data_IF_166360372172
#
_entry.id   IF_166360372172
#
_cell.length_a   1.000
_cell.length_b   1.000
_cell.length_c   1.000
_cell.angle_alpha   90.00
_cell.angle_beta   90.00
_cell.angle_gamma   90.00
#
_symmetry.space_group_name_H-M   'P 1'
#
loop_
_entity.id
_entity.type
_entity.pdbx_description
1 polymer ?
#
# COMPACT_ATOMS: atom_id res chain seq x y z
N UNK A 1 16.79 15.56 -1.37
CA UNK A 1 17.33 14.61 -1.10
C UNK A 1 16.74 13.25 -0.28
N UNK A 2 15.48 12.59 -0.30
CA UNK A 2 15.15 12.31 0.78
C UNK A 2 15.10 10.75 0.55
N UNK A 3 14.46 9.62 0.98
CA UNK A 3 13.86 8.52 1.01
C UNK A 3 12.53 8.74 1.00
N UNK A 4 11.91 8.02 0.22
CA UNK A 4 10.64 7.57 -0.02
C UNK A 4 10.31 6.33 1.17
N UNK A 5 9.36 6.84 2.15
CA UNK A 5 9.05 5.70 3.68
C UNK A 5 7.44 5.52 3.44
N UNK A 6 7.44 3.90 2.87
CA UNK A 6 5.53 3.69 2.94
C UNK A 6 5.84 3.00 4.30
N UNK A 7 4.50 2.82 4.78
CA UNK A 7 4.51 1.72 6.12
C UNK A 7 3.13 1.34 5.87
N UNK A 8 2.93 0.01 6.45
CA UNK A 8 1.60 -0.26 7.39
C UNK A 8 0.68 0.12 7.94
N UNK A 9 -0.75 0.87 7.92
CA UNK A 9 -1.26 1.25 9.03
C UNK A 9 -1.87 0.79 10.24
N UNK A 10 -1.61 -0.56 10.42
CA UNK A 10 -1.45 -1.19 11.27
C UNK A 10 -2.90 -2.15 11.48
N UNK A 11 -3.02 -3.51 12.40
CA UNK A 11 -4.47 -4.08 11.95
C UNK A 11 -5.00 -4.12 13.05
N UNK A 12 -5.05 -3.16 13.92
CA UNK A 12 -5.59 -2.60 15.46
C UNK A 12 -7.22 -2.52 15.25
N UNK A 13 -7.65 -2.17 14.06
CA UNK A 13 -9.08 -1.47 13.50
C UNK A 13 -9.14 0.06 13.58
N UNK A 14 -8.31 0.63 14.00
CA UNK A 14 -8.09 1.90 14.87
C UNK A 14 -8.62 3.23 14.24
N UNK A 15 -9.34 4.01 14.41
CA UNK A 15 -9.51 4.97 13.26
C UNK A 15 -8.36 6.05 14.03
N UNK A 16 -7.63 6.30 12.55
CA UNK A 16 -6.33 7.43 12.68
C UNK A 16 -6.61 8.63 11.91
N UNK A 17 -6.41 9.33 12.63
CA UNK A 17 -6.51 11.03 12.64
C UNK A 17 -4.68 11.13 12.07
N UNK A 18 -5.15 12.69 10.94
CA UNK A 18 -3.90 13.49 10.65
C UNK A 18 -3.70 14.20 11.96
N UNK A 19 -2.38 14.77 11.92
CA UNK A 19 -1.97 15.90 13.28
C UNK A 19 -2.95 17.18 12.60
N UNK A 20 -3.21 17.49 14.05
CA UNK A 20 -4.27 18.27 13.98
C UNK A 20 -5.80 18.08 13.57
N UNK A 21 -6.05 17.01 14.09
CA UNK A 21 -7.49 16.43 13.67
C UNK A 21 -8.21 16.51 15.17
N UNK A 22 -9.44 16.35 14.99
CA UNK A 22 -10.00 16.23 16.40
C UNK A 22 -9.99 15.12 17.23
N UNK A 23 -9.27 13.98 16.48
CA UNK A 23 -9.11 12.39 17.24
C UNK A 23 -7.71 12.27 17.62
N UNK A 24 -6.92 13.12 16.45
CA UNK A 24 -5.56 12.89 16.44
C UNK A 24 -5.01 12.34 18.51
N UNK A 25 -5.50 13.07 19.11
CA UNK A 25 -4.72 13.43 20.87
C UNK A 25 -6.23 12.59 21.70
N UNK A 26 -7.26 11.77 20.96
CA UNK A 26 -7.95 11.59 21.90
C UNK A 26 -7.50 9.48 21.11
N UNK A 27 -7.03 9.81 22.73
CA UNK A 27 -7.25 8.14 23.00
C UNK A 27 -8.68 7.22 23.63
N UNK A 28 -9.34 6.92 23.20
CA UNK A 28 -10.60 6.02 23.60
C UNK A 28 -10.36 4.78 23.31
N UNK A 29 -10.44 4.12 24.95
CA UNK A 29 -11.02 2.67 25.28
C UNK A 29 -11.94 2.24 25.68
N UNK A 30 -12.69 1.50 25.20
CA UNK A 30 -13.78 1.18 26.02
C UNK A 30 -13.51 -0.77 25.44
N UNK A 31 -14.80 -1.76 26.24
CA UNK A 31 -14.08 -2.94 26.06
C UNK A 31 -14.67 -3.76 24.83
N UNK A 32 -15.71 -3.08 23.96
CA UNK A 32 -15.99 -3.30 22.60
C UNK A 32 -15.63 -2.33 21.89
N UNK A 33 -15.23 -1.20 21.97
CA UNK A 33 -15.04 -0.16 20.88
C UNK A 33 -13.46 0.18 20.84
N UNK A 34 -13.97 1.05 19.03
CA UNK A 34 -12.71 1.62 18.55
C UNK A 34 -12.04 2.53 18.38
N UNK A 35 -10.96 2.33 18.51
CA UNK A 35 -10.05 3.46 19.06
C UNK A 35 -9.76 4.51 18.20
N UNK A 36 -9.66 5.45 18.71
CA UNK A 36 -9.24 7.06 18.04
C UNK A 36 -7.35 7.08 18.37
N UNK A 37 -6.54 6.72 17.42
CA UNK A 37 -5.18 7.47 17.58
C UNK A 37 -4.47 7.88 16.60
N UNK A 38 -3.45 8.37 16.91
CA UNK A 38 -2.31 8.63 15.65
C UNK A 38 -2.32 7.89 14.82
N UNK A 39 -2.36 6.25 15.26
CA UNK A 39 -2.24 5.00 14.17
C UNK A 39 -0.47 4.65 14.66
N UNK A 40 -0.10 3.87 14.18
CA UNK A 40 1.18 2.78 14.46
C UNK A 40 2.12 3.57 13.98
N UNK A 41 3.53 3.64 14.62
CA UNK A 41 4.93 4.04 13.92
C UNK A 41 5.30 3.04 13.44
N UNK A 42 6.01 3.46 12.04
CA UNK A 42 5.95 5.14 11.33
C UNK A 42 5.17 5.59 10.77
N UNK A 43 3.85 5.03 10.48
CA UNK A 43 2.73 5.07 10.06
C UNK A 43 2.38 6.53 10.27
N UNK A 44 2.28 6.85 11.68
CA UNK A 44 1.51 8.06 11.96
C UNK A 44 2.23 9.46 11.59
N UNK A 45 3.95 8.98 11.40
CA UNK A 45 3.99 10.05 11.19
C UNK A 45 4.24 11.06 9.36
N UNK A 46 4.00 12.14 9.76
CA UNK A 46 3.46 13.22 8.32
C UNK A 46 3.86 12.80 7.20
N UNK A 47 5.45 12.53 7.28
CA UNK A 47 5.88 12.45 6.19
C UNK A 47 5.99 10.73 5.67
N UNK A 48 5.06 10.05 5.88
CA UNK A 48 5.29 8.79 5.77
C UNK A 48 4.14 8.55 4.40
N UNK A 49 4.23 7.42 3.35
CA UNK A 49 2.79 6.93 2.91
C UNK A 49 1.99 5.89 4.05
N UNK A 50 1.04 5.84 4.18
CA UNK A 50 0.33 4.89 5.43
C UNK A 50 -0.58 4.37 4.67
N UNK A 51 -0.52 3.02 4.78
CA UNK A 51 -1.16 2.45 3.60
C UNK A 51 -2.02 1.21 4.47
N UNK A 52 -3.35 1.54 4.13
CA UNK A 52 -4.37 0.67 4.84
C UNK A 52 -4.61 -1.05 3.53
N UNK A 53 -5.29 -2.04 4.46
CA UNK A 53 -5.33 -2.94 3.70
C UNK A 53 -6.94 -3.46 3.17
N UNK A 54 -6.97 -3.48 1.75
CA UNK A 54 -8.48 -4.01 1.34
C UNK A 54 -8.39 -5.68 0.79
N UNK A 55 -9.53 -6.28 0.40
CA UNK A 55 -9.48 -7.18 0.02
C UNK A 55 -8.76 -7.83 -0.86
N UNK A 56 -8.30 -8.95 -1.56
CA UNK A 56 -8.00 -9.53 -2.47
C UNK A 56 -8.53 -9.94 -3.43
N UNK A 57 -10.29 -9.97 -3.47
CA UNK A 57 -11.10 -10.69 -3.64
C UNK A 57 -11.92 -10.11 -4.55
N UNK A 58 -13.04 -9.75 -4.98
CA UNK A 58 -14.15 -9.66 -5.93
C UNK A 58 -14.13 -7.70 -5.62
N UNK A 59 -14.34 -7.82 -4.26
CA UNK A 59 -15.22 -6.56 -3.97
C UNK A 59 -13.79 -5.66 -3.34
N UNK A 60 -13.75 -4.32 -3.09
CA UNK A 60 -12.41 -3.89 -2.64
C UNK A 60 -13.22 -3.46 -1.38
N UNK A 61 -13.46 -3.75 -0.48
CA UNK A 61 -13.84 -3.81 0.89
C UNK A 61 -12.87 -3.11 2.09
N UNK A 62 -12.75 -2.82 2.55
CA UNK A 62 -11.61 -2.47 3.68
C UNK A 62 -11.81 -3.66 4.35
N UNK A 63 -10.34 -4.30 4.42
CA UNK A 63 -9.81 -5.39 5.76
C UNK A 63 -10.61 -5.20 7.17
N UNK A 64 -11.67 -6.02 7.83
CA UNK A 64 -12.11 -5.39 9.23
C UNK A 64 -10.37 -5.31 10.01
N UNK A 65 -9.61 -6.00 9.97
CA UNK A 65 -8.50 -5.63 11.11
C UNK A 65 -8.24 -4.06 10.51
N UNK A 66 -7.56 -3.83 9.10
CA UNK A 66 -7.05 -2.09 9.31
C UNK A 66 -7.29 -0.95 9.53
N UNK A 67 -6.50 -0.79 10.53
CA UNK A 67 -6.44 0.49 10.64
C UNK A 67 -6.98 1.17 9.50
N UNK A 68 -8.07 2.70 9.46
CA UNK A 68 -8.41 3.51 9.11
C UNK A 68 -8.47 4.99 9.60
N UNK A 69 -9.26 5.99 8.90
CA UNK A 69 -8.98 7.04 9.27
C UNK A 69 -8.84 7.98 8.18
N UNK A 70 -8.56 9.33 8.26
CA UNK A 70 -7.86 10.67 7.82
C UNK A 70 -6.34 10.15 7.48
N UNK A 71 -5.85 9.62 8.34
CA UNK A 71 -4.50 9.26 8.40
C UNK A 71 -3.79 8.36 6.88
N UNK A 72 -4.79 7.55 6.49
CA UNK A 72 -4.74 6.68 5.96
C UNK A 72 -4.36 6.95 4.39
N UNK A 73 -3.35 6.76 3.41
CA UNK A 73 -3.06 7.70 2.49
C UNK A 73 -3.90 7.05 1.05
N UNK A 74 -3.52 5.73 1.16
CA UNK A 74 -4.32 4.81 0.01
C UNK A 74 -4.41 3.23 0.53
N UNK A 75 -5.64 2.73 -0.14
CA UNK A 75 -5.80 1.43 0.02
C UNK A 75 -5.11 0.30 -0.88
N UNK A 76 -4.78 -0.59 -0.41
CA UNK A 76 -4.18 -1.63 -1.40
C UNK A 76 -4.39 -3.31 -1.16
N UNK A 77 -4.17 -4.28 -1.44
CA UNK A 77 -4.76 -5.29 -1.27
C UNK A 77 -3.90 -6.22 0.01
N UNK A 78 -4.21 -6.74 0.56
CA UNK A 78 -4.06 -6.94 1.96
C UNK A 78 -4.15 -8.42 2.76
N UNK A 79 -5.14 -8.72 2.10
CA UNK A 79 -5.91 -10.22 2.53
C UNK A 79 -5.88 -10.88 1.64
N UNK A 80 -5.47 -12.28 2.13
CA UNK A 80 -5.43 -13.35 1.49
C UNK A 80 -3.80 -13.12 0.53
N UNK A 81 -3.16 -12.76 0.88
CA UNK A 81 -1.70 -12.23 0.21
C UNK A 81 -0.91 -13.54 -0.12
N UNK A 82 -0.81 -14.02 -1.28
CA UNK A 82 0.34 -15.23 -1.19
C UNK A 82 1.65 -14.78 -1.31
N UNK A 83 2.82 -15.13 -0.94
CA UNK A 83 4.09 -14.68 -0.67
C UNK A 83 4.36 -15.98 -0.48
N UNK A 84 6.24 -15.54 -0.45
CA UNK A 84 7.37 -16.94 -0.48
C UNK A 84 7.79 -17.14 1.46
N UNK A 85 7.83 -18.16 1.96
CA UNK A 85 8.22 -18.35 3.03
C UNK A 85 9.20 -19.32 3.19
N UNK A 86 10.31 -19.18 4.42
CA UNK A 86 11.28 -20.26 4.20
C UNK A 86 10.90 -21.35 4.32
N UNK A 87 10.24 -22.28 4.74
CA UNK A 87 9.83 -23.52 4.87
C UNK A 87 8.70 -24.10 5.37
N UNK A 88 7.85 -25.10 5.51
CA UNK A 88 7.12 -25.80 5.88
C UNK A 88 7.29 -26.48 7.53
N UNK A 89 7.90 -25.88 8.49
CA UNK A 89 7.73 -26.32 9.73
C UNK A 89 6.80 -26.04 10.53
N UNK A 90 6.69 -26.45 11.79
CA UNK A 90 5.12 -26.06 12.38
C UNK A 90 5.49 -24.81 13.30
N UNK A 91 6.69 -24.07 13.33
CA UNK A 91 6.35 -22.70 13.60
C UNK A 91 5.91 -21.58 12.24
N UNK A 92 6.65 -21.93 11.19
CA UNK A 92 6.34 -21.15 10.19
C UNK A 92 4.70 -21.35 9.74
N UNK A 93 3.72 -22.52 9.91
CA UNK A 93 2.24 -22.79 9.72
C UNK A 93 1.60 -22.41 10.97
N UNK A 94 2.30 -22.49 12.13
CA UNK A 94 1.85 -21.54 12.94
C UNK A 94 1.52 -20.18 13.18
N UNK A 95 2.70 -19.31 12.22
CA UNK A 95 2.62 -18.33 12.08
C UNK A 95 1.62 -17.72 10.98
N UNK A 96 1.76 -18.33 10.01
CA UNK A 96 1.12 -17.80 8.60
C UNK A 96 0.07 -19.16 7.98
N UNK A 97 -0.11 -19.99 9.01
CA UNK A 97 -1.26 -20.43 8.74
C UNK A 97 -0.97 -22.08 7.13
N UNK A 98 -1.70 -22.34 6.58
CA UNK A 98 -1.30 -23.32 5.76
C UNK A 98 -0.09 -23.11 4.78
N UNK A 99 0.91 -23.41 4.88
CA UNK A 99 1.79 -23.69 4.55
C UNK A 99 2.16 -24.86 3.02
N UNK A 100 1.92 -23.89 2.12
CA UNK A 100 2.36 -25.25 0.57
C UNK A 100 3.57 -25.49 -0.53
N UNK A 101 3.72 -26.12 -0.59
CA UNK A 101 5.22 -26.07 -1.43
C UNK A 101 4.71 -25.69 -2.75
N UNK A 102 5.44 -24.67 -3.31
CA UNK A 102 5.22 -24.31 -4.84
C UNK A 102 5.35 -25.18 -5.96
N UNK A 103 4.53 -25.17 -7.03
CA UNK A 103 4.39 -26.35 -7.70
C UNK A 103 5.46 -26.50 -8.70
N UNK A 104 6.24 -24.99 -8.62
CA UNK A 104 7.53 -24.57 -9.55
C UNK A 104 8.69 -25.69 -8.71
N UNK A 105 9.05 -25.82 -7.82
CA UNK A 105 10.25 -26.01 -6.91
C UNK A 105 9.70 -26.95 -5.69
N UNK A 106 10.30 -28.27 -5.46
CA UNK A 106 9.69 -28.53 -4.21
C UNK A 106 10.43 -28.21 -2.92
N UNK A 107 11.94 -27.24 -3.53
CA UNK A 107 12.47 -26.31 -2.71
C UNK A 107 11.76 -25.05 -2.06
N UNK A 108 10.43 -24.63 -2.71
CA UNK A 108 9.79 -23.43 -2.82
C UNK A 108 8.48 -23.50 -1.82
N UNK A 109 8.60 -22.41 -1.01
CA UNK A 109 7.15 -22.38 -0.04
C UNK A 109 6.32 -21.40 -0.35
N UNK A 110 5.21 -21.46 0.15
CA UNK A 110 4.31 -20.39 -0.04
C UNK A 110 3.09 -20.47 1.06
N UNK A 111 2.87 -19.72 2.10
CA UNK A 111 1.52 -19.16 2.20
C UNK A 111 0.75 -17.58 1.81
N UNK A 112 -0.57 -18.47 2.50
CA UNK A 112 -1.52 -17.17 2.58
C UNK A 112 -1.55 -16.10 4.03
N UNK A 113 -1.36 -14.73 3.71
CA UNK A 113 -1.49 -13.95 4.86
C UNK A 113 -2.01 -12.82 4.41
N UNK A 114 -2.32 -12.22 5.88
CA UNK A 114 -3.83 -11.19 6.22
C UNK A 114 -2.74 -10.08 7.05
N UNK A 115 -2.59 -8.63 6.30
CA UNK A 115 -1.93 -7.49 7.17
C UNK A 115 -2.48 -6.81 6.26
N UNK A 116 -1.92 -5.03 6.92
CA UNK A 116 -1.68 -3.95 5.66
C UNK A 116 0.02 -4.45 5.59
N UNK A 117 0.76 -4.89 6.56
CA UNK A 117 1.98 -5.43 6.27
C UNK A 117 2.09 -6.11 4.43
N UNK A 118 0.93 -6.57 4.35
CA UNK A 118 1.08 -7.22 2.28
C UNK A 118 0.28 -6.21 1.87
N UNK A 119 -0.15 -5.67 1.99
CA UNK A 119 -0.46 -4.17 1.49
C UNK A 119 0.62 -3.60 1.71
N UNK A 120 1.16 -2.83 2.12
CA UNK A 120 2.54 -1.25 2.35
C UNK A 120 3.92 -1.98 1.01
N UNK A 121 4.05 -3.28 0.55
CA UNK A 121 4.65 -3.95 -0.22
C UNK A 121 4.01 -3.59 -1.76
N UNK A 122 2.87 -3.36 -1.70
CA UNK A 122 2.22 -2.88 -2.86
C UNK A 122 2.21 -1.95 -3.92
N UNK A 123 1.98 -0.86 -2.74
CA UNK A 123 2.26 0.51 -3.02
C UNK A 123 4.12 1.07 -3.12
N UNK A 124 4.68 0.62 -2.77
CA UNK A 124 6.34 0.60 -2.99
C UNK A 124 7.02 -0.44 -4.39
N UNK A 125 6.35 -0.90 -4.56
CA UNK A 125 6.19 -1.60 -5.97
C UNK A 125 5.81 -0.93 -7.17
N UNK A 126 4.70 -0.49 -7.00
CA UNK A 126 4.29 1.28 -7.74
C UNK A 126 5.14 2.33 -7.58
N UNK A 127 5.42 2.48 -6.67
CA UNK A 127 6.25 3.61 -6.39
C UNK A 127 7.89 3.33 -7.07
N UNK A 128 8.34 2.02 -6.99
CA UNK A 128 9.76 2.11 -7.54
C UNK A 128 9.96 1.84 -9.22
N UNK A 129 8.03 1.32 -9.79
CA UNK A 129 8.16 1.19 -10.92
C UNK A 129 8.05 3.04 -11.69
N UNK A 130 7.57 4.02 -10.56
CA UNK A 130 7.41 5.37 -10.70
C UNK A 130 8.85 5.89 -10.60
N UNK A 131 9.71 5.32 -9.73
CA UNK A 131 11.14 5.97 -9.93
C UNK A 131 12.33 5.69 -11.01
N UNK A 132 11.80 4.01 -11.45
CA UNK A 132 12.66 4.21 -12.57
C UNK A 132 12.60 5.05 -13.51
N UNK A 133 11.25 5.98 -13.91
CA UNK A 133 10.91 6.84 -14.69
C UNK A 133 11.48 8.25 -14.43
N UNK A 134 11.60 8.13 -13.02
CA UNK A 134 11.72 9.81 -12.40
C UNK A 134 12.83 9.42 -11.31
N UNK A 135 14.19 9.56 -11.64
CA UNK A 135 14.90 8.77 -10.31
C UNK A 135 14.99 10.13 -9.38
N UNK A 136 14.04 11.37 -9.63
CA UNK A 136 14.07 12.68 -8.55
C UNK A 136 12.73 12.57 -7.86
N UNK A 137 12.06 11.44 -8.19
CA UNK A 137 10.71 11.38 -7.19
C UNK A 137 10.93 12.03 -5.78
N UNK A 138 10.10 12.49 -5.37
CA UNK A 138 10.29 12.95 -3.96
C UNK A 138 8.90 12.51 -3.28
N UNK A 139 8.69 12.25 -1.58
CA UNK A 139 7.71 11.97 -1.22
C UNK A 139 6.43 12.58 -1.37
N UNK A 140 6.38 14.15 -1.47
CA UNK A 140 5.41 14.75 -2.49
C UNK A 140 4.44 14.62 -3.36
N UNK A 141 5.97 14.08 -4.52
CA UNK A 141 5.80 14.09 -5.34
C UNK A 141 4.61 12.39 -6.10
N UNK A 142 5.06 11.40 -4.79
CA UNK A 142 3.96 10.63 -4.59
C UNK A 142 2.91 10.49 -4.11
N UNK A 143 2.65 11.44 -2.97
CA UNK A 143 1.85 11.56 -2.14
C UNK A 143 0.72 12.16 -3.35
N UNK A 144 1.39 13.21 -3.90
CA UNK A 144 0.22 13.96 -5.23
C UNK A 144 0.14 13.30 -6.51
N UNK A 145 0.70 11.76 -7.03
CA UNK A 145 0.57 10.72 -7.87
C UNK A 145 -0.58 9.98 -7.11
N UNK A 146 -0.81 9.64 -6.04
CA UNK A 146 -2.02 9.02 -5.19
C UNK A 146 -3.24 9.20 -5.26
N UNK A 147 -2.95 10.80 -4.86
CA UNK A 147 -4.12 11.25 -4.97
C UNK A 147 -4.70 11.30 -6.51
N UNK A 148 -4.31 11.75 -7.70
CA UNK A 148 -4.30 11.97 -8.57
C UNK A 148 -4.53 10.65 -9.61
N UNK A 149 -4.25 9.90 -9.13
CA UNK A 149 -3.92 8.48 -9.92
C UNK A 149 -4.39 6.96 -8.94
N UNK A 150 -4.97 7.37 -8.18
CA UNK A 150 -6.07 6.19 -7.40
C UNK A 150 -7.34 6.39 -7.62
N UNK A 151 -7.85 4.94 -7.13
CA UNK A 151 -9.61 5.04 -7.58
C UNK A 151 -9.91 5.28 -6.39
N UNK A 152 -11.32 5.71 -6.75
CA UNK A 152 -12.03 6.30 -5.64
C UNK A 152 -13.37 4.47 -5.59
N UNK A 153 -12.52 3.65 -5.49
CA UNK A 153 -13.72 2.34 -5.47
C UNK A 153 -13.73 1.29 -4.16
N UNK A 154 -13.35 1.78 -3.22
CA UNK A 154 -13.44 1.04 -1.89
C UNK A 154 -14.79 1.38 -1.43
N UNK A 155 -15.17 0.18 -0.94
CA UNK A 155 -16.97 0.55 -0.80
C UNK A 155 -16.65 1.14 0.80
N UNK A 156 -18.43 1.80 0.53
CA UNK A 156 -17.98 3.18 1.57
C UNK A 156 -19.38 2.65 2.37
N UNK A 157 -20.40 1.69 1.80
CA UNK A 157 -21.40 1.16 2.22
C UNK A 157 -21.97 -0.05 2.46
N UNK A 158 -22.58 -0.60 3.38
CA UNK A 158 -22.94 -1.93 3.41
C UNK A 158 -21.77 -2.93 4.00
N UNK A 159 -21.76 -4.19 4.17
CA UNK A 159 -20.91 -4.71 4.46
C UNK A 159 -20.82 -6.44 3.32
N UNK A 160 -19.14 -6.54 3.12
CA UNK A 160 -19.34 -7.76 1.95
C UNK A 160 -20.10 -9.11 2.84
N UNK A 161 -20.28 -9.72 2.14
CA UNK A 161 -21.22 -11.18 2.66
C UNK A 161 -19.88 -12.22 3.13
N UNK A 162 -18.53 -11.85 3.32
CA UNK A 162 -17.76 -12.45 3.70
C UNK A 162 -17.18 -11.81 4.61
N UNK A 163 -17.09 -12.41 5.80
CA UNK A 163 -16.52 -12.34 7.22
C UNK A 163 -14.74 -11.94 7.34
N UNK A 164 -14.93 -10.57 7.50
CA UNK A 164 -13.63 -10.28 7.72
C UNK A 164 -13.19 -9.07 6.74
N UNK A 165 -14.50 -8.19 5.98
CA UNK A 165 -14.62 -7.14 5.09
C UNK A 165 -15.39 -6.27 5.72
N UNK A 166 -15.33 -4.45 5.84
CA UNK A 166 -16.17 -3.75 6.05
C UNK A 166 -16.26 -2.81 5.07
N UNK A 167 -17.05 -1.65 5.19
CA UNK A 167 -17.09 -0.06 4.15
C UNK A 167 -16.28 0.27 5.07
N UNK A 168 -15.43 1.39 4.47
CA UNK A 168 -14.61 2.37 4.75
C UNK A 168 -15.29 3.51 5.55
N UNK A 169 -14.93 3.67 7.03
CA UNK A 169 -14.79 4.85 7.59
C UNK A 169 -15.29 6.19 6.61
N UNK A 170 -16.16 7.12 7.41
CA UNK A 170 -16.78 8.22 6.08
C UNK A 170 -15.53 9.28 6.55
N UNK A 171 -14.58 9.11 7.90
CA UNK A 171 -13.36 9.94 7.97
C UNK A 171 -12.45 9.77 6.58
N UNK A 172 -12.44 8.46 6.15
CA UNK A 172 -11.03 7.98 5.15
C UNK A 172 -11.09 8.27 3.56
N UNK A 173 -9.74 8.81 3.07
CA UNK A 173 -9.52 8.76 2.16
C UNK A 173 -9.88 7.35 1.38
N UNK A 174 -10.85 7.54 0.54
CA UNK A 174 -10.78 6.84 -0.56
C UNK A 174 -10.06 6.59 -1.74
N UNK A 175 -9.13 5.93 -1.27
CA UNK A 175 -7.62 6.11 -2.59
C UNK A 175 -7.67 4.48 -3.03
N UNK A 176 -7.69 4.15 -3.69
CA UNK A 176 -7.73 2.38 -4.14
C UNK A 176 -6.07 2.45 -5.25
N UNK A 177 -5.18 1.98 -4.88
CA UNK A 177 -4.14 1.82 -5.58
C UNK A 177 -4.51 1.67 -6.85
N UNK A 178 -3.79 2.13 -7.61
CA UNK A 178 -4.16 1.93 -9.43
C UNK A 178 -3.00 2.62 -9.81
N UNK A 179 -2.18 1.46 -10.64
CA UNK A 179 -1.06 1.94 -11.64
C UNK A 179 -1.47 2.29 -13.21
N UNK A 180 -1.75 3.70 -13.25
CA UNK A 180 -1.56 4.41 -14.94
C UNK A 180 -0.44 3.86 -15.45
N UNK A 181 -0.82 3.14 -16.53
CA UNK A 181 0.00 2.88 -17.94
C UNK A 181 0.44 3.84 -18.86
N UNK A 182 -0.20 4.84 -18.39
CA UNK A 182 0.17 6.25 -19.58
C UNK A 182 -0.08 7.44 -18.52
N UNK A 183 1.02 8.47 -18.75
CA UNK A 183 1.36 9.60 -17.97
C UNK A 183 0.33 10.41 -18.27
N UNK A 184 -0.19 11.59 -16.65
CA UNK A 184 -1.28 12.12 -16.88
C UNK A 184 -1.44 13.08 -18.64
N UNK A 185 -2.42 13.06 -18.91
CA UNK A 185 -2.30 14.37 -20.10
C UNK A 185 -1.42 15.60 -19.74
N UNK A 186 -1.34 15.98 -20.64
CA UNK A 186 -0.18 17.58 -20.30
C UNK A 186 -1.43 18.64 -20.46
N UNK A 187 -1.65 19.31 -18.99
CA UNK A 187 -2.44 19.81 -18.43
C UNK A 187 -3.06 19.27 -16.81
N UNK A 188 -2.34 17.91 -16.66
CA UNK A 188 -2.55 17.74 -15.20
C UNK A 188 -1.92 18.07 -14.11
N UNK A 189 -2.17 18.81 -13.36
CA UNK A 189 -1.67 19.12 -11.94
C UNK A 189 -0.17 18.25 -11.45
N UNK A 190 -0.05 17.72 -12.11
CA UNK A 190 1.35 16.64 -12.14
C UNK A 190 2.59 17.87 -12.21
N UNK A 191 3.27 17.32 -10.67
CA UNK A 191 4.70 18.51 -10.88
C UNK A 191 5.07 17.93 -12.15
N UNK A 192 5.97 18.89 -12.37
CA UNK A 192 6.59 19.38 -13.25
C UNK A 192 7.92 19.04 -13.38
N UNK A 193 8.38 18.20 -12.13
CA UNK A 193 9.08 16.38 -12.37
C UNK A 193 9.12 15.77 -13.19
N UNK A 194 7.82 15.78 -13.84
CA UNK A 194 8.31 14.56 -14.74
C UNK A 194 8.22 15.54 -16.36
N UNK A 195 8.72 16.83 -16.45
CA UNK A 195 9.28 17.30 -17.71
C UNK A 195 10.47 16.80 -18.21
N UNK A 196 10.37 16.19 -19.43
CA UNK A 196 11.59 15.74 -20.43
C UNK A 196 12.61 16.13 -20.32
N UNK A 197 12.75 17.79 -20.00
CA UNK A 197 14.01 18.37 -20.19
C UNK A 197 14.47 18.04 -18.98
N UNK A 198 14.14 17.53 -18.14
CA UNK A 198 15.10 17.22 -16.59
C UNK A 198 16.03 15.93 -16.55
N UNK A 199 15.89 15.01 -17.91
CA UNK A 199 16.86 13.85 -18.07
C UNK A 199 17.92 14.35 -18.78
N UNK A 200 18.53 15.55 -19.30
CA UNK A 200 19.53 15.31 -20.21
C UNK A 200 20.94 15.71 -19.26
N UNK A 201 20.63 15.82 -17.93
CA UNK A 201 22.16 16.27 -16.93
C UNK A 201 22.58 14.90 -15.97
N UNK A 202 21.55 13.75 -16.39
CA UNK A 202 22.21 12.85 -15.65
C UNK A 202 22.26 11.48 -16.19
N UNK A 203 23.93 10.86 -16.26
CA UNK A 203 23.75 9.38 -17.58
C UNK A 203 23.84 8.49 -16.18
N UNK A 204 22.38 8.22 -15.63
CA UNK A 204 22.58 7.05 -15.26
C UNK A 204 22.68 5.98 -15.13
N UNK A 205 23.23 4.80 -14.75
CA UNK A 205 23.76 3.55 -14.78
C UNK A 205 22.73 2.78 -15.84
N UNK A 206 23.62 2.49 -17.20
CA UNK A 206 22.90 1.58 -18.20
C UNK A 206 22.67 0.49 -17.44
N UNK A 207 21.34 0.17 -17.28
CA UNK A 207 20.79 -1.15 -17.17
C UNK A 207 20.87 -1.70 -18.18
N UNK A 208 20.85 -3.06 -18.25
CA UNK A 208 20.58 -4.07 -19.06
C UNK A 208 18.82 -3.94 -19.65
N UNK A 209 18.66 -3.58 -21.08
CA UNK A 209 17.02 -3.87 -21.41
C UNK A 209 17.21 -5.50 -21.65
N UNK A 210 15.73 -5.83 -21.07
CA UNK A 210 15.47 -7.10 -21.07
C UNK A 210 14.46 -6.95 -22.03
N UNK A 211 14.92 -7.68 -23.68
CA UNK A 211 13.60 -8.15 -24.27
C UNK A 211 13.75 -9.27 -24.39
N UNK A 212 12.24 -10.01 -24.33
CA UNK A 212 11.44 -11.42 -24.08
C UNK A 212 12.65 -12.26 -23.77
N UNK A 213 12.85 -12.13 -22.42
CA UNK A 213 13.68 -12.76 -21.38
C UNK A 213 15.41 -12.89 -21.84
N UNK A 214 15.67 -12.00 -22.80
CA UNK A 214 17.43 -12.35 -23.23
C UNK A 214 17.66 -10.89 -22.61
N UNK A 215 18.88 -10.97 -22.12
CA UNK A 215 20.02 -9.64 -21.81
C UNK A 215 20.03 -9.31 -24.00
N UNK A 216 19.92 -8.03 -23.84
CA UNK A 216 20.51 -7.44 -25.42
C UNK A 216 21.71 -6.52 -24.90
N UNK A 217 23.10 -7.07 -25.38
CA UNK A 217 24.56 -6.15 -24.86
C UNK A 217 24.31 -4.84 -25.48
#
# INVERSE_FOLDING_TARGET
DGVIVISSAGNSYWNCDVSGGDDYNNSYYTTTTRYHSRGSTPGSADNVICVGSIGSKVAEYKSNFSNWGARVDVWAPGSDIISAVYDQSSAVAASYGSVVVDSRSDSYHIASINGTSMASPQVCGVIACLAEQEPRLRQSDVLQYLKECSLSEVGTTGTENHSGYEALGGNSNNRYLFMKKKRPEKGSSYPAVLDKNRHSEVAGPKYPRFRNNRVIK
#
